data_IF_358976965832
#
_entry.id   IF_358976965832
#
_cell.length_a   1.000
_cell.length_b   1.000
_cell.length_c   1.000
_cell.angle_alpha   90.00
_cell.angle_beta   90.00
_cell.angle_gamma   90.00
#
_symmetry.space_group_name_H-M   'P 1'
#
loop_
_entity.id
_entity.type
_entity.pdbx_description
1 polymer ?
#
# COMPACT_ATOMS: atom_id res chain seq x y z
N UNK A 1 6.57 37.05 -22.13
CA UNK A 1 4.81 36.76 -20.99
C UNK A 1 3.70 36.45 -21.88
N UNK A 2 2.78 35.68 -21.76
CA UNK A 2 1.77 35.60 -22.57
C UNK A 2 0.41 37.04 -21.94
N UNK A 3 -0.29 37.69 -22.50
CA UNK A 3 -1.10 38.63 -22.02
C UNK A 3 -1.98 37.56 -21.00
N UNK A 4 -2.40 38.61 -19.80
CA UNK A 4 -3.17 37.82 -18.60
C UNK A 4 -3.91 36.99 -19.13
N UNK A 5 -5.17 37.27 -20.26
CA UNK A 5 -6.20 37.14 -20.22
C UNK A 5 -5.68 35.50 -21.27
N UNK A 6 -4.76 35.23 -22.15
CA UNK A 6 -4.61 34.35 -23.01
C UNK A 6 -3.42 33.28 -21.61
N UNK A 7 -3.06 34.16 -20.50
CA UNK A 7 -2.31 33.22 -19.52
C UNK A 7 -3.19 32.13 -18.77
N UNK A 8 -4.36 32.86 -18.49
CA UNK A 8 -5.12 32.51 -17.34
C UNK A 8 -6.19 31.08 -18.20
N UNK A 9 -6.22 31.04 -19.28
CA UNK A 9 -6.76 29.82 -20.64
C UNK A 9 -6.09 29.35 -20.75
N UNK A 10 -4.37 28.96 -20.75
CA UNK A 10 -4.04 27.98 -20.56
C UNK A 10 -3.27 27.15 -19.94
N UNK A 11 -3.19 28.32 -18.71
CA UNK A 11 -3.01 27.57 -17.08
C UNK A 11 -4.05 26.84 -16.77
N UNK A 12 -5.76 26.79 -17.07
CA UNK A 12 -6.79 26.55 -17.20
C UNK A 12 -6.89 25.28 -17.78
N UNK A 13 -6.34 25.19 -18.69
CA UNK A 13 -6.37 23.82 -20.00
C UNK A 13 -5.09 22.93 -19.63
N UNK A 14 -3.95 23.43 -18.84
CA UNK A 14 -3.19 22.58 -18.02
C UNK A 14 -3.82 21.87 -17.07
N UNK A 15 -4.01 23.15 -15.91
CA UNK A 15 -4.76 22.14 -14.98
C UNK A 15 -6.23 21.45 -14.90
N UNK A 16 -7.02 21.35 -15.47
CA UNK A 16 -7.89 20.68 -16.40
C UNK A 16 -7.45 19.31 -16.71
N UNK A 17 -6.23 19.43 -17.67
CA UNK A 17 -6.00 18.27 -17.76
C UNK A 17 -5.06 16.82 -16.95
N UNK A 18 -4.42 17.72 -15.96
CA UNK A 18 -3.82 17.08 -14.76
C UNK A 18 -5.29 16.25 -13.79
N UNK A 19 -6.51 17.23 -13.56
CA UNK A 19 -7.62 16.83 -12.41
C UNK A 19 -8.41 16.35 -12.95
N UNK A 20 -8.50 15.87 -14.44
CA UNK A 20 -9.67 15.34 -14.97
C UNK A 20 -8.79 13.73 -15.40
N UNK A 21 -9.73 13.36 -14.27
CA UNK A 21 -9.09 11.86 -14.74
C UNK A 21 -10.26 11.03 -16.16
N UNK A 22 -10.42 12.06 -17.17
CA UNK A 22 -11.02 11.02 -18.16
C UNK A 22 -10.23 11.51 -19.01
N UNK A 23 -10.47 9.90 -20.24
CA UNK A 23 -9.48 10.37 -21.42
C UNK A 23 -10.19 10.86 -22.52
N UNK A 24 -11.81 11.37 -22.43
CA UNK A 24 -12.05 11.88 -23.00
C UNK A 24 -12.07 13.43 -23.69
N UNK A 25 -10.84 13.91 -22.90
CA UNK A 25 -10.17 15.38 -22.90
C UNK A 25 -8.82 15.38 -23.66
N UNK A 26 -8.37 15.71 -24.61
CA UNK A 26 -7.28 16.56 -25.08
C UNK A 26 -7.08 17.27 -25.46
N UNK A 27 -5.35 17.72 -24.95
CA UNK A 27 -4.97 19.01 -25.35
C UNK A 27 -4.61 19.22 -26.43
N UNK A 28 -5.01 20.73 -27.34
CA UNK A 28 -4.34 20.97 -29.12
C UNK A 28 -3.94 22.44 -28.60
N UNK A 29 -2.58 22.49 -29.03
CA UNK A 29 -2.48 24.20 -29.95
C UNK A 29 -3.23 24.72 -30.30
N UNK A 30 -3.79 25.84 -29.92
CA UNK A 30 -4.78 26.83 -31.03
C UNK A 30 -3.68 28.27 -31.18
N UNK A 31 -3.71 28.87 -31.74
CA UNK A 31 -3.23 29.96 -32.35
C UNK A 31 -4.05 31.15 -32.18
N UNK A 32 -3.86 32.43 -31.60
CA UNK A 32 -4.84 33.30 -31.39
C UNK A 32 -4.13 35.07 -31.53
N UNK A 33 -4.76 35.47 -32.20
CA UNK A 33 -4.18 36.97 -32.34
C UNK A 33 -5.00 37.89 -30.95
N UNK A 34 -4.20 38.70 -30.76
CA UNK A 34 -3.98 39.46 -29.27
C UNK A 34 -3.55 40.83 -30.07
N UNK A 35 -4.33 41.46 -30.10
CA UNK A 35 -3.45 42.90 -30.22
C UNK A 35 -2.70 43.08 -31.43
N UNK A 36 -3.04 41.98 -32.33
CA UNK A 36 -2.38 42.06 -33.64
C UNK A 36 -0.88 41.12 -34.27
N UNK A 37 -1.18 40.46 -32.62
CA UNK A 37 0.35 39.57 -32.22
C UNK A 37 -0.60 37.72 -32.30
N UNK A 38 0.09 36.93 -32.74
CA UNK A 38 -0.43 35.79 -32.99
C UNK A 38 0.43 34.76 -31.52
N UNK A 39 -0.50 34.61 -30.75
CA UNK A 39 0.22 33.63 -29.51
C UNK A 39 -0.31 31.85 -29.98
N UNK A 40 0.27 31.39 -29.60
CA UNK A 40 -0.21 29.98 -29.51
C UNK A 40 -0.69 29.35 -28.10
N UNK A 41 -1.59 29.00 -27.91
CA UNK A 41 -2.05 28.71 -26.28
C UNK A 41 -3.01 27.15 -26.06
N UNK A 42 -3.30 26.42 -25.27
CA UNK A 42 -3.50 25.24 -25.11
C UNK A 42 -4.99 25.55 -24.96
N UNK A 43 -6.01 24.60 -25.58
CA UNK A 43 -6.81 24.31 -25.72
C UNK A 43 -7.48 22.85 -25.23
N UNK A 44 -8.75 22.22 -25.29
CA UNK A 44 -9.26 21.25 -24.70
C UNK A 44 -10.24 20.50 -26.05
N UNK A 45 -10.20 19.45 -26.53
CA UNK A 45 -10.33 18.63 -27.29
C UNK A 45 -11.74 17.46 -27.10
N UNK A 46 -12.76 17.60 -27.52
CA UNK A 46 -13.83 15.98 -26.69
C UNK A 46 -13.29 15.17 -27.68
N UNK A 47 -13.41 13.69 -27.12
CA UNK A 47 -12.84 12.85 -28.14
C UNK A 47 -14.25 11.99 -27.87
N UNK A 48 -15.26 11.89 -27.10
CA UNK A 48 -16.02 11.40 -27.24
C UNK A 48 -17.48 12.29 -27.93
N UNK A 49 -17.39 11.54 -29.42
CA UNK A 49 -18.21 12.27 -30.38
C UNK A 49 -19.66 11.99 -29.89
N UNK A 50 -19.86 13.58 -29.80
CA UNK A 50 -21.98 14.15 -30.40
C UNK A 50 -21.43 14.30 -31.60
N UNK A 51 -22.20 13.93 -32.17
CA UNK A 51 -22.39 14.32 -33.95
C UNK A 51 -22.12 15.29 -34.55
N UNK A 52 -22.00 16.43 -34.03
CA UNK A 52 -21.78 17.72 -34.61
C UNK A 52 -21.07 18.66 -33.18
N UNK A 53 -20.05 18.78 -32.16
CA UNK A 53 -19.23 19.15 -32.00
C UNK A 53 -17.68 19.04 -32.20
N UNK A 54 -17.03 19.36 -33.39
CA UNK A 54 -15.72 19.33 -33.41
C UNK A 54 -15.11 21.15 -33.02
N UNK A 55 -15.46 21.70 -32.50
CA UNK A 55 -15.04 22.66 -31.41
C UNK A 55 -13.71 22.51 -30.45
N UNK A 56 -12.94 23.24 -30.64
CA UNK A 56 -11.50 23.65 -29.14
C UNK A 56 -12.89 24.17 -28.16
N UNK A 57 -12.25 23.53 -27.36
CA UNK A 57 -13.23 24.55 -25.94
C UNK A 57 -12.12 24.87 -25.36
N UNK A 58 -12.06 26.43 -24.85
CA UNK A 58 -10.95 27.25 -24.39
C UNK A 58 -11.24 26.92 -22.89
N UNK A 59 -10.44 26.61 -21.93
CA UNK A 59 -10.99 26.23 -20.31
C UNK A 59 -11.10 27.43 -19.84
N UNK A 60 -11.91 28.39 -20.23
CA UNK A 60 -12.52 29.39 -19.01
C UNK A 60 -13.05 28.77 -18.15
N UNK A 61 -12.36 29.27 -16.55
CA UNK A 61 -13.31 29.02 -15.42
C UNK A 61 -14.66 28.89 -15.73
N UNK A 62 -15.21 30.20 -16.65
CA UNK A 62 -16.88 30.50 -16.10
C UNK A 62 -17.87 28.88 -17.68
N UNK A 63 -16.71 28.28 -18.09
CA UNK A 63 -17.35 27.37 -19.07
C UNK A 63 -18.17 26.20 -18.65
N UNK A 64 -19.42 26.43 -18.58
CA UNK A 64 -20.16 25.46 -18.02
C UNK A 64 -20.13 23.91 -18.22
N UNK A 65 -19.43 23.74 -19.61
CA UNK A 65 -19.24 22.24 -20.63
C UNK A 65 -17.84 21.86 -19.87
N UNK A 66 -16.93 22.30 -19.44
CA UNK A 66 -15.48 21.71 -18.73
C UNK A 66 -15.89 21.62 -17.17
N UNK A 67 -16.49 22.73 -16.64
CA UNK A 67 -17.14 22.22 -15.35
C UNK A 67 -18.04 20.92 -14.98
N UNK A 68 -19.34 20.77 -16.17
CA UNK A 68 -19.97 19.31 -16.01
C UNK A 68 -19.17 18.47 -16.13
N UNK A 69 -18.70 18.40 -17.18
CA UNK A 69 -17.60 17.31 -17.50
C UNK A 69 -16.66 16.76 -16.45
N UNK A 70 -16.13 17.45 -14.95
CA UNK A 70 -15.56 16.93 -14.02
C UNK A 70 -16.00 15.86 -13.45
N UNK A 71 -15.72 14.67 -13.23
CA UNK A 71 -16.62 13.53 -12.92
C UNK A 71 -17.05 14.23 -11.03
N UNK A 72 -16.24 14.50 -9.99
CA UNK A 72 -16.81 14.74 -8.58
C UNK A 72 -16.73 16.14 -8.69
N UNK A 73 -17.85 16.53 -7.17
CA UNK A 73 -17.41 18.15 -6.74
C UNK A 73 -15.99 18.80 -6.33
N UNK A 74 -14.96 17.55 -5.81
CA UNK A 74 -13.78 18.04 -5.38
C UNK A 74 -12.85 18.36 -6.55
N UNK A 75 -13.32 17.76 -7.90
CA UNK A 75 -12.62 17.75 -8.87
C UNK A 75 -12.60 18.96 -9.26
N UNK A 76 -14.27 19.16 -9.41
CA UNK A 76 -14.53 21.04 -9.52
C UNK A 76 -13.86 21.87 -9.18
N UNK A 77 -13.76 22.07 -7.49
CA UNK A 77 -13.16 23.28 -6.67
C UNK A 77 -11.40 22.66 -7.04
N UNK A 78 -10.50 21.75 -7.16
CA UNK A 78 -9.48 22.14 -7.61
C UNK A 78 -9.39 22.58 -8.56
N UNK A 79 -9.75 22.65 -9.97
CA UNK A 79 -9.43 22.61 -11.14
C UNK A 79 -9.92 24.21 -10.88
N UNK A 80 -10.68 25.05 -10.07
CA UNK A 80 -10.99 26.00 -9.89
C UNK A 80 -10.03 26.56 -9.20
N UNK A 81 -9.56 26.12 -8.17
CA UNK A 81 -8.45 26.52 -7.11
C UNK A 81 -7.09 26.38 -7.60
N UNK A 82 -6.56 25.92 -8.69
CA UNK A 82 -5.59 25.24 -9.45
C UNK A 82 -5.78 26.83 -10.64
N UNK A 83 -6.71 27.45 -11.54
CA UNK A 83 -6.93 28.06 -12.24
C UNK A 83 -7.02 29.35 -11.33
N UNK A 84 -7.37 29.71 -10.48
CA UNK A 84 -6.93 30.83 -9.73
C UNK A 84 -5.41 31.30 -9.11
N UNK A 85 -5.10 29.88 -9.18
CA UNK A 85 -3.99 30.29 -8.45
C UNK A 85 -2.68 30.57 -10.03
N UNK A 86 -2.86 30.23 -10.81
CA UNK A 86 -2.20 30.87 -12.25
C UNK A 86 -3.06 32.52 -12.32
N UNK A 87 -3.41 32.81 -12.11
CA UNK A 87 -3.86 34.27 -12.24
C UNK A 87 -3.73 35.13 -11.27
N UNK A 88 -3.38 34.48 -10.53
CA UNK A 88 -3.05 35.52 -8.79
C UNK A 88 -1.54 35.46 -9.19
N UNK A 89 -0.69 34.20 -9.33
CA UNK A 89 0.60 34.42 -10.00
C UNK A 89 0.97 35.38 -11.23
N UNK A 90 0.33 35.12 -11.83
CA UNK A 90 0.34 35.96 -13.06
C UNK A 90 0.14 37.55 -12.28
N UNK A 91 -0.60 37.95 -11.96
CA UNK A 91 -1.21 39.52 -11.52
C UNK A 91 0.33 39.63 -10.18
N UNK A 92 0.85 38.91 -9.34
CA UNK A 92 1.54 38.96 -8.69
C UNK A 92 3.26 38.83 -9.22
N UNK A 93 3.31 38.30 -10.27
CA UNK A 93 4.52 38.78 -11.90
C UNK A 93 4.90 40.37 -12.48
N UNK A 94 3.70 40.66 -12.38
CA UNK A 94 3.45 42.39 -12.94
C UNK A 94 3.37 43.22 -12.14
N UNK A 95 2.94 42.61 -10.92
CA UNK A 95 3.17 44.46 -10.34
C UNK A 95 4.12 44.33 -9.14
N UNK A 96 5.18 42.85 -9.17
CA UNK A 96 6.68 43.19 -8.66
C UNK A 96 7.44 43.70 -9.81
N UNK A 97 8.51 44.97 -8.93
CA UNK A 97 9.29 45.66 -10.40
C UNK A 97 10.54 44.34 -10.60
N UNK A 98 10.54 44.52 -11.72
CA UNK A 98 11.77 43.79 -12.96
C UNK A 98 13.02 43.32 -11.73
N UNK A 99 13.54 42.13 -11.69
CA UNK A 99 14.65 41.80 -10.97
C UNK A 99 16.32 42.61 -11.61
N UNK A 100 17.12 43.59 -10.58
CA UNK A 100 17.72 44.51 -11.43
C UNK A 100 18.92 43.78 -12.02
N UNK A 101 18.92 44.68 -13.07
CA UNK A 101 19.82 44.23 -14.73
C UNK A 101 21.38 43.67 -14.06
N UNK A 102 21.47 42.19 -13.90
CA UNK A 102 23.26 41.90 -13.40
C UNK A 102 22.81 41.43 -11.80
N UNK A 103 21.86 41.49 -11.62
CA UNK A 103 20.87 40.11 -10.58
C UNK A 103 21.65 38.67 -10.81
N UNK A 104 22.54 37.75 -10.41
CA UNK A 104 22.73 36.73 -10.16
C UNK A 104 21.31 36.27 -9.58
N UNK A 105 20.12 36.03 -10.62
CA UNK A 105 19.17 35.62 -9.88
C UNK A 105 18.09 35.08 -10.59
N UNK A 106 17.60 33.86 -10.48
CA UNK A 106 16.28 33.12 -11.59
C UNK A 106 14.96 33.77 -11.31
N UNK A 107 14.80 34.04 -12.70
CA UNK A 107 13.56 35.31 -12.38
C UNK A 107 12.64 34.02 -11.62
N UNK A 108 11.34 35.22 -11.13
CA UNK A 108 10.25 34.53 -10.83
C UNK A 108 9.21 33.79 -12.38
N UNK A 109 8.85 32.22 -12.02
CA UNK A 109 8.01 31.67 -13.20
C UNK A 109 6.75 31.42 -12.48
N UNK A 110 5.89 30.76 -13.56
CA UNK A 110 4.92 29.99 -13.49
C UNK A 110 5.53 28.58 -13.76
N UNK A 111 5.21 27.49 -13.49
CA UNK A 111 6.10 26.06 -13.84
C UNK A 111 4.68 25.38 -14.85
N UNK A 112 3.65 26.05 -14.72
CA UNK A 112 2.24 25.29 -15.29
C UNK A 112 1.22 24.83 -14.37
N UNK A 113 2.09 24.29 -12.47
CA UNK A 113 1.36 24.22 -11.24
C UNK A 113 1.25 25.30 -10.46
N UNK A 114 2.35 25.64 -10.14
CA UNK A 114 2.61 26.94 -8.82
C UNK A 114 3.49 28.10 -9.43
N UNK A 115 3.39 29.11 -8.91
CA UNK A 115 4.20 30.48 -8.79
C UNK A 115 5.70 30.06 -7.67
N UNK A 116 6.45 29.95 -8.76
CA UNK A 116 7.87 30.51 -7.78
C UNK A 116 8.94 31.88 -8.25
N UNK A 117 8.84 32.48 -6.98
CA UNK A 117 9.84 34.05 -7.09
C UNK A 117 11.10 33.78 -7.09
N UNK A 118 11.73 35.51 -7.63
CA UNK A 118 12.98 34.98 -7.86
C UNK A 118 13.83 34.25 -6.75
N UNK A 119 15.05 33.76 -7.50
CA UNK A 119 15.78 33.03 -6.50
C UNK A 119 16.98 33.35 -6.93
N UNK A 120 18.06 33.38 -5.29
CA UNK A 120 19.41 33.67 -5.63
C UNK A 120 20.15 32.89 -6.58
N UNK A 121 21.12 32.90 -7.61
CA UNK A 121 21.84 31.97 -8.50
C UNK A 121 22.60 30.88 -7.08
N UNK A 122 23.14 29.68 -7.85
CA UNK A 122 23.67 28.50 -7.08
C UNK A 122 22.56 28.12 -5.88
N UNK A 123 21.12 28.06 -5.64
CA UNK A 123 20.47 28.01 -4.54
C UNK A 123 19.32 26.83 -5.27
N UNK A 124 18.72 26.68 -4.39
CA UNK A 124 17.12 25.65 -4.67
C UNK A 124 16.41 26.65 -3.47
N UNK A 125 15.17 26.73 -4.47
CA UNK A 125 13.93 27.18 -3.98
C UNK A 125 12.73 26.17 -3.23
N UNK A 126 11.98 25.97 -2.25
CA UNK A 126 11.45 25.31 -1.56
C UNK A 126 9.87 26.18 -1.79
N UNK A 127 9.08 24.99 -2.35
CA UNK A 127 7.32 25.84 -2.03
C UNK A 127 6.32 24.87 -1.64
N UNK A 128 5.45 25.42 -0.87
CA UNK A 128 4.77 24.48 -0.21
C UNK A 128 4.10 23.76 -1.17
N UNK A 129 3.29 22.11 -1.41
CA UNK A 129 2.75 21.49 -2.60
C UNK A 129 1.42 21.93 -2.46
N UNK A 130 1.05 22.33 -3.80
CA UNK A 130 -0.32 22.77 -3.85
C UNK A 130 -1.32 22.14 -3.89
N UNK A 131 -2.00 22.28 -2.73
CA UNK A 131 -3.44 21.40 -2.36
C UNK A 131 -4.53 21.18 -3.13
N UNK A 132 -4.68 22.10 -4.06
CA UNK A 132 -5.29 21.75 -5.18
C UNK A 132 -4.99 20.75 -5.79
N UNK A 133 -3.82 20.19 -5.72
CA UNK A 133 -3.41 19.19 -6.64
C UNK A 133 -2.95 17.78 -6.30
N UNK A 134 -2.05 18.46 -4.63
CA UNK A 134 -1.45 17.37 -3.98
C UNK A 134 -2.63 17.06 -2.61
N UNK A 135 -3.17 16.15 -2.26
CA UNK A 135 -4.20 16.21 -0.83
C UNK A 135 -3.72 16.80 -0.28
N UNK A 136 -4.72 18.06 0.39
CA UNK A 136 -4.80 18.32 2.03
C UNK A 136 -4.16 17.94 3.14
N UNK A 137 -4.93 17.06 3.11
CA UNK A 137 -4.67 16.03 4.61
C UNK A 137 -3.39 15.31 4.71
N UNK A 138 -2.51 15.80 4.09
CA UNK A 138 -1.38 14.98 3.88
C UNK A 138 -0.04 15.83 3.54
N UNK A 139 0.46 16.91 2.52
CA UNK A 139 1.51 17.42 2.62
C UNK A 139 1.67 18.90 3.32
N UNK A 140 0.08 19.14 3.87
CA UNK A 140 0.32 20.36 5.08
C UNK A 140 1.05 20.01 5.94
N UNK A 141 0.75 18.64 6.62
CA UNK A 141 1.40 17.80 7.80
C UNK A 141 2.60 17.53 7.88
N UNK A 142 3.23 17.40 6.70
CA UNK A 142 4.17 16.50 6.44
C UNK A 142 5.75 17.24 6.48
N UNK A 143 5.35 18.64 6.24
CA UNK A 143 6.56 19.38 6.28
C UNK A 143 7.57 19.08 4.51
N UNK A 144 6.82 18.30 3.71
CA UNK A 144 7.61 18.69 2.46
C UNK A 144 7.15 19.56 1.49
N UNK A 145 8.18 19.59 0.68
CA UNK A 145 7.92 20.93 -0.11
C UNK A 145 8.15 20.92 -1.51
N UNK A 146 8.07 21.19 -3.20
CA UNK A 146 8.44 21.38 -4.07
C UNK A 146 9.48 21.76 -4.10
N UNK A 147 10.53 21.76 -5.13
CA UNK A 147 12.04 21.90 -5.32
C UNK A 147 12.51 22.61 -6.50
N UNK A 148 12.89 23.86 -6.81
CA UNK A 148 13.23 24.34 -7.75
C UNK A 148 14.86 24.54 -7.96
N UNK A 149 15.45 24.12 -8.60
CA UNK A 149 16.93 24.55 -8.46
C UNK A 149 17.69 25.52 -9.41
N UNK A 150 17.59 26.51 -9.20
CA UNK A 150 18.12 27.59 -9.63
C UNK A 150 19.76 27.79 -9.71
N UNK A 151 20.42 27.77 -11.31
CA UNK A 151 21.89 27.31 -11.44
C UNK A 151 22.60 28.60 -11.32
N UNK A 152 24.12 28.41 -11.46
CA UNK A 152 24.61 29.40 -11.15
C UNK A 152 25.03 30.55 -11.93
N UNK A 153 24.40 30.38 -13.48
CA UNK A 153 24.28 31.18 -14.45
C UNK A 153 22.99 32.12 -14.36
N UNK A 154 22.21 31.79 -13.22
CA UNK A 154 20.82 32.79 -12.93
C UNK A 154 19.58 32.17 -14.10
N UNK A 155 19.77 30.56 -14.55
CA UNK A 155 18.72 29.89 -15.54
C UNK A 155 18.27 29.36 -14.07
N UNK A 156 16.74 28.63 -14.23
CA UNK A 156 16.10 27.46 -13.74
C UNK A 156 16.71 26.23 -14.52
N UNK A 157 16.86 25.44 -13.48
CA UNK A 157 17.46 23.68 -14.14
C UNK A 157 16.25 23.55 -15.33
N UNK A 158 16.79 22.67 -16.26
CA UNK A 158 15.78 21.87 -17.00
C UNK A 158 16.09 20.47 -17.06
N UNK A 159 15.06 19.99 -17.89
CA UNK A 159 14.82 18.88 -18.14
C UNK A 159 16.05 18.34 -19.29
N UNK A 160 16.02 17.22 -19.67
CA UNK A 160 16.33 16.55 -20.98
C UNK A 160 15.85 16.95 -22.39
N UNK A 161 14.70 17.01 -22.03
CA UNK A 161 13.31 18.28 -22.86
C UNK A 161 13.51 19.61 -23.28
N UNK A 162 14.68 20.72 -22.22
CA UNK A 162 14.66 22.10 -22.73
C UNK A 162 13.87 22.54 -22.07
N UNK A 163 12.67 22.31 -21.28
CA UNK A 163 11.87 22.96 -20.45
C UNK A 163 12.41 23.09 -18.77
N UNK A 164 11.99 23.83 -18.24
CA UNK A 164 12.23 24.18 -16.93
C UNK A 164 11.42 22.61 -16.30
N UNK A 165 12.03 22.58 -15.02
CA UNK A 165 12.05 21.45 -14.56
C UNK A 165 11.71 21.52 -12.86
N UNK A 166 10.78 21.01 -12.16
CA UNK A 166 10.57 21.26 -11.04
C UNK A 166 10.28 19.98 -10.55
N UNK A 167 10.82 19.86 -8.97
CA UNK A 167 10.67 18.33 -8.50
C UNK A 167 9.39 18.32 -7.58
N UNK A 168 8.61 17.78 -8.07
CA UNK A 168 7.22 17.47 -7.34
C UNK A 168 7.25 15.63 -6.59
N UNK A 169 8.53 15.17 -6.78
CA UNK A 169 8.50 13.58 -5.92
C UNK A 169 8.33 13.61 -4.23
N UNK A 170 8.27 14.69 -3.41
CA UNK A 170 7.83 14.78 -2.37
C UNK A 170 6.52 14.69 -2.22
N UNK A 171 5.92 15.86 -3.10
CA UNK A 171 4.92 16.34 -3.04
C UNK A 171 3.46 14.81 -3.64
N UNK A 172 3.99 13.52 -4.36
CA UNK A 172 3.48 13.12 -4.69
C UNK A 172 2.99 11.40 -3.77
N UNK A 173 2.89 11.90 -2.65
CA UNK A 173 2.78 10.68 -1.17
C UNK A 173 1.85 9.70 -1.72
N UNK A 174 0.78 9.96 -2.73
CA UNK A 174 0.14 8.87 -2.15
C UNK A 174 0.97 8.08 -3.42
N UNK A 175 2.26 8.17 -4.74
CA UNK A 175 2.49 7.08 -5.33
C UNK A 175 3.74 6.80 -4.44
N UNK A 176 4.39 7.83 -3.06
CA UNK A 176 5.17 7.33 -2.59
C UNK A 176 4.64 5.85 -1.32
N UNK A 177 3.66 6.20 -0.96
CA UNK A 177 3.12 5.36 -0.35
C UNK A 177 2.77 3.83 -0.81
N UNK A 178 1.98 4.16 -1.86
CA UNK A 178 1.63 2.59 -2.98
C UNK A 178 3.30 1.90 -3.10
N UNK A 179 4.10 2.93 -3.80
CA UNK A 179 5.40 2.45 -3.99
C UNK A 179 6.04 1.75 -2.65
N UNK A 180 6.11 2.08 -2.01
CA UNK A 180 6.83 1.20 -0.50
C UNK A 180 5.31 0.34 0.14
N UNK A 181 4.94 0.07 -0.21
CA UNK A 181 3.73 -1.11 0.04
C UNK A 181 3.87 -1.66 -1.36
N UNK A 182 3.92 -1.90 -2.14
CA UNK A 182 4.39 -2.97 -3.09
C UNK A 182 5.51 -3.18 -2.98
N UNK A 183 6.52 -2.41 -2.52
CA UNK A 183 7.63 -2.90 -2.27
C UNK A 183 7.90 -4.48 -0.72
N UNK A 184 6.91 -3.69 0.61
CA UNK A 184 6.79 -4.38 1.40
C UNK A 184 5.99 -5.71 0.77
N UNK A 185 4.97 -5.72 -0.22
CA UNK A 185 4.55 -6.81 -0.32
C UNK A 185 5.04 -7.95 -1.19
N UNK A 186 6.38 -7.28 -2.07
CA UNK A 186 7.19 -8.10 -3.39
C UNK A 186 8.23 -9.03 -2.25
N UNK A 187 8.50 -7.98 -0.73
CA UNK A 187 9.36 -8.75 0.21
C UNK A 187 8.54 -10.01 0.85
N UNK A 188 7.91 -9.50 0.95
CA UNK A 188 6.75 -10.80 2.06
C UNK A 188 6.35 -11.67 1.43
N UNK A 189 6.50 -11.42 -0.25
CA UNK A 189 6.21 -12.82 -1.06
C UNK A 189 7.64 -13.51 -1.30
N UNK A 190 8.78 -12.76 -1.62
CA UNK A 190 10.18 -13.56 -1.43
C UNK A 190 10.47 -13.99 0.00
N UNK A 191 9.71 -14.11 0.77
CA UNK A 191 10.03 -14.40 2.21
C UNK A 191 9.52 -15.73 2.08
N UNK A 192 7.65 -15.76 1.79
CA UNK A 192 7.01 -16.49 1.77
C UNK A 192 6.95 -17.81 0.63
N UNK A 193 8.02 -17.26 -0.13
CA UNK A 193 8.28 -18.01 -1.66
C UNK A 193 9.84 -19.34 -0.86
N UNK A 194 10.55 -18.31 0.07
CA UNK A 194 11.53 -19.25 0.66
C UNK A 194 11.12 -20.21 1.56
N UNK A 195 10.35 -19.76 2.41
CA UNK A 195 9.61 -20.46 3.44
C UNK A 195 9.12 -22.23 2.47
N UNK A 196 8.06 -21.58 1.19
CA UNK A 196 7.72 -23.20 0.73
C UNK A 196 8.67 -23.72 0.07
N UNK A 197 10.11 -23.46 -0.51
CA UNK A 197 10.93 -24.48 -1.10
C UNK A 197 11.58 -24.31 0.33
N UNK A 198 11.98 -24.97 1.52
CA UNK A 198 12.41 -25.58 2.60
C UNK A 198 11.31 -26.27 2.77
N UNK A 199 9.65 -25.64 3.37
CA UNK A 199 8.92 -26.53 3.80
C UNK A 199 8.75 -27.81 3.20
N UNK A 200 8.33 -27.70 1.43
CA UNK A 200 7.74 -28.54 0.73
C UNK A 200 9.09 -29.57 0.50
N UNK A 201 10.27 -29.78 0.54
CA UNK A 201 11.19 -31.15 0.74
C UNK A 201 10.92 -31.49 1.90
N UNK A 202 10.81 -30.70 3.20
CA UNK A 202 10.60 -31.72 4.35
C UNK A 202 9.08 -32.05 4.12
N UNK A 203 8.61 -31.90 3.69
CA UNK A 203 7.01 -32.58 4.06
C UNK A 203 6.87 -34.21 2.82
N UNK A 204 7.37 -34.34 1.72
CA UNK A 204 7.82 -34.84 1.17
C UNK A 204 8.42 -36.05 1.68
N UNK A 205 9.61 -35.62 2.17
CA UNK A 205 10.50 -36.64 3.04
C UNK A 205 9.45 -37.38 4.05
N UNK A 206 8.49 -36.75 5.00
CA UNK A 206 8.21 -36.90 6.13
C UNK A 206 6.90 -37.91 5.45
N UNK A 207 6.08 -37.38 4.27
CA UNK A 207 5.29 -38.27 3.39
C UNK A 207 5.92 -39.77 2.81
N UNK A 208 7.02 -39.87 2.33
CA UNK A 208 7.49 -40.89 1.52
C UNK A 208 8.37 -42.35 2.85
N UNK A 209 8.52 -41.32 3.99
CA UNK A 209 9.51 -42.32 4.74
C UNK A 209 8.54 -42.92 6.27
N UNK A 210 7.78 -44.09 5.58
CA UNK A 210 6.97 -44.99 6.46
C UNK A 210 7.21 -44.96 8.03
N UNK A 211 8.62 -45.01 8.36
CA UNK A 211 9.25 -45.08 9.25
C UNK A 211 8.93 -43.97 10.16
N UNK A 212 9.19 -42.45 9.97
CA UNK A 212 9.16 -41.72 10.11
C UNK A 212 7.17 -40.84 10.29
N UNK A 213 6.49 -41.68 10.32
CA UNK A 213 5.13 -41.51 10.21
C UNK A 213 4.70 -41.94 11.84
N UNK A 214 5.18 -41.13 13.15
CA UNK A 214 4.68 -41.56 14.13
C UNK A 214 4.24 -40.11 14.77
N UNK A 215 2.95 -40.29 15.58
CA UNK A 215 1.81 -39.16 15.83
C UNK A 215 2.66 -37.83 16.08
N UNK A 216 3.94 -37.61 16.73
CA UNK A 216 4.12 -36.01 16.78
C UNK A 216 4.66 -35.90 15.29
N UNK A 217 5.20 -36.63 14.66
CA UNK A 217 5.42 -35.98 12.93
C UNK A 217 4.08 -36.06 12.06
N UNK A 218 3.24 -36.26 12.50
CA UNK A 218 1.66 -36.17 12.02
C UNK A 218 1.58 -34.95 12.44
N UNK A 219 1.00 -34.70 13.69
CA UNK A 219 1.09 -33.06 14.12
C UNK A 219 2.14 -32.10 12.87
N UNK A 220 3.18 -32.30 12.84
CA UNK A 220 4.14 -31.26 11.97
C UNK A 220 3.92 -31.64 10.32
N UNK A 221 3.19 -32.52 9.91
CA UNK A 221 2.58 -32.41 8.84
C UNK A 221 1.93 -31.76 8.30
N UNK A 222 0.96 -31.98 9.46
CA UNK A 222 -0.63 -30.72 9.04
C UNK A 222 -0.33 -29.08 9.72
N UNK A 223 0.73 -28.92 10.53
CA UNK A 223 1.34 -27.72 10.91
C UNK A 223 2.72 -27.05 9.34
N UNK A 224 2.91 -27.94 8.96
CA UNK A 224 4.22 -27.86 7.69
C UNK A 224 3.15 -27.28 6.34
N UNK A 225 2.04 -28.51 6.44
CA UNK A 225 0.96 -28.46 4.95
C UNK A 225 0.35 -27.14 5.07
N UNK A 226 -0.43 -26.61 6.30
CA UNK A 226 -1.52 -25.16 6.21
C UNK A 226 -0.37 -24.27 6.18
N UNK A 227 1.12 -23.85 6.57
CA UNK A 227 2.10 -22.91 6.32
C UNK A 227 2.35 -23.14 4.77
N UNK A 228 2.67 -24.29 4.09
CA UNK A 228 2.77 -24.36 2.81
C UNK A 228 1.39 -23.99 2.23
N UNK A 229 0.17 -23.96 2.59
CA UNK A 229 -0.95 -23.36 1.90
C UNK A 229 -1.48 -21.96 2.18
N UNK A 230 -1.19 -21.59 3.27
CA UNK A 230 -1.08 -20.17 3.94
C UNK A 230 -0.16 -19.45 2.49
N UNK A 231 1.42 -19.34 2.62
CA UNK A 231 2.44 -19.42 1.28
C UNK A 231 1.47 -19.18 0.43
N UNK A 232 1.34 -20.30 0.06
CA UNK A 232 0.80 -20.14 -1.81
C UNK A 232 -0.26 -19.40 -2.17
N UNK A 233 -1.47 -19.16 -1.09
CA UNK A 233 -2.19 -18.96 -1.08
C UNK A 233 -1.70 -17.16 -1.01
N UNK A 234 -1.41 -16.40 -0.24
CA UNK A 234 -1.06 -15.56 -0.09
C UNK A 234 -0.02 -15.04 -1.53
N UNK A 235 0.83 -16.05 -1.84
CA UNK A 235 1.89 -15.51 -2.95
C UNK A 235 0.81 -15.37 -4.62
N UNK A 236 -0.54 -15.93 -4.37
CA UNK A 236 -1.86 -15.61 -5.56
C UNK A 236 -1.57 -14.51 -5.20
N UNK A 237 -2.90 -14.08 -4.19
CA UNK A 237 -2.90 -13.23 -3.85
C UNK A 237 -2.64 -11.65 -3.97
N UNK A 238 -1.26 -11.46 -3.54
CA UNK A 238 -0.37 -10.38 -3.44
C UNK A 238 0.19 -10.24 -4.82
N UNK A 239 0.59 -11.10 -5.71
CA UNK A 239 0.99 -11.28 -7.12
C UNK A 239 -0.02 -10.41 -7.82
N UNK A 240 -1.35 -11.25 -7.94
CA UNK A 240 -2.37 -10.27 -8.64
C UNK A 240 -2.55 -8.57 -8.31
N UNK A 241 -2.50 -8.40 -7.17
CA UNK A 241 -2.62 -7.20 -6.56
C UNK A 241 -1.13 -5.97 -6.90
N UNK A 242 -0.32 -6.47 -6.66
CA UNK A 242 0.69 -6.02 -7.98
C UNK A 242 0.84 -5.58 -9.37
N UNK A 243 0.06 -7.12 -10.26
CA UNK A 243 0.57 -6.96 -11.76
C UNK A 243 -0.82 -6.63 -12.37
N UNK A 244 -1.54 -6.46 -11.58
CA UNK A 244 -3.23 -6.02 -12.26
C UNK A 244 -4.19 -6.28 -11.06
N UNK A 245 -4.24 -4.94 -10.63
CA UNK A 245 -5.14 -4.07 -9.69
C UNK A 245 -6.76 -4.01 -9.92
N UNK A 246 -6.74 -3.90 -12.13
CA UNK A 246 -8.15 -3.71 -12.33
C UNK A 246 -8.73 -5.48 -12.25
N UNK A 247 -8.15 -5.91 -12.26
CA UNK A 247 -9.17 -7.92 -11.84
C UNK A 247 -9.30 -7.63 -10.95
N UNK A 248 -8.93 -7.06 -9.77
CA UNK A 248 -9.20 -7.36 -8.40
C UNK A 248 -10.32 -6.35 -8.77
N UNK A 249 -10.95 -5.41 -9.55
CA UNK A 249 -11.91 -4.96 -8.92
C UNK A 249 -12.96 -5.66 -10.39
N UNK A 250 -13.11 -6.22 -11.36
CA UNK A 250 -13.58 -6.71 -12.05
C UNK A 250 -14.38 -7.97 -11.36
N UNK A 251 -14.19 -8.38 -11.04
CA UNK A 251 -14.43 -9.65 -10.48
C UNK A 251 -14.48 -10.03 -9.44
N UNK A 252 -15.80 -9.54 -7.74
CA UNK A 252 -15.26 -9.50 -6.69
C UNK A 252 -15.33 -10.47 -6.08
N UNK A 253 -15.97 -11.66 -6.78
CA UNK A 253 -16.09 -13.11 -5.76
C UNK A 253 -14.94 -13.99 -5.91
N UNK A 254 -14.32 -14.05 -6.80
CA UNK A 254 -12.98 -14.88 -5.88
C UNK A 254 -11.83 -14.53 -5.20
N UNK A 255 -12.06 -12.90 -5.34
CA UNK A 255 -10.77 -12.00 -4.37
C UNK A 255 -11.14 -12.37 -2.65
N UNK A 256 -13.30 -12.35 -2.89
CA UNK A 256 -13.33 -12.61 -1.74
C UNK A 256 -13.29 -13.93 -0.66
N UNK A 257 -13.72 -15.21 -2.06
CA UNK A 257 -13.17 -16.36 -1.47
C UNK A 257 -11.62 -16.41 -1.33
N UNK A 258 -10.87 -15.95 -1.83
CA UNK A 258 -9.61 -16.25 -1.91
C UNK A 258 -8.52 -15.47 -0.90
N UNK A 259 -9.26 -14.07 -0.25
CA UNK A 259 -8.63 -13.53 0.93
C UNK A 259 -9.76 -14.45 1.95
N UNK A 260 -11.12 -14.63 2.10
CA UNK A 260 -11.62 -15.52 3.23
C UNK A 260 -10.35 -16.66 3.17
N UNK A 261 -9.74 -17.43 2.41
CA UNK A 261 -9.28 -18.97 2.06
C UNK A 261 -7.60 -18.43 3.06
N UNK A 262 -7.17 -17.09 2.59
CA UNK A 262 -6.29 -17.20 3.50
C UNK A 262 -6.27 -16.57 4.85
N UNK A 263 -7.64 -15.49 5.00
CA UNK A 263 -7.95 -15.91 6.41
C UNK A 263 -7.79 -16.83 7.60
N UNK A 264 -8.38 -17.92 6.63
CA UNK A 264 -8.50 -19.47 7.52
C UNK A 264 -7.23 -20.40 7.56
N UNK A 265 -6.59 -20.16 6.83
CA UNK A 265 -5.55 -21.13 6.45
C UNK A 265 -4.37 -20.17 7.75
N UNK A 266 -4.08 -18.75 8.08
CA UNK A 266 -3.61 -18.41 8.71
C UNK A 266 -3.77 -18.55 10.45
N UNK A 267 -5.45 -18.91 10.29
CA UNK A 267 -6.12 -19.44 11.88
C UNK A 267 -5.64 -20.97 11.94
N UNK A 268 -5.73 -21.31 11.14
CA UNK A 268 -5.10 -22.72 10.91
C UNK A 268 -3.97 -22.95 11.36
N UNK A 269 -2.80 -22.28 10.67
CA UNK A 269 -1.09 -22.33 11.46
C UNK A 269 -1.42 -21.93 12.78
N UNK A 270 -2.31 -20.85 13.47
CA UNK A 270 -2.15 -20.73 14.85
C UNK A 270 -2.42 -21.92 15.76
N UNK A 271 -3.59 -22.48 15.32
CA UNK A 271 -4.37 -24.01 16.26
C UNK A 271 -3.12 -25.20 16.03
N UNK A 272 -3.18 -25.14 14.72
CA UNK A 272 -1.85 -26.28 14.80
C UNK A 272 -0.55 -25.93 15.29
N UNK A 273 -0.25 -24.81 15.66
CA UNK A 273 1.10 -24.56 16.22
C UNK A 273 0.73 -24.60 17.60
N UNK A 274 -0.60 -24.35 18.37
CA UNK A 274 -1.20 -24.34 19.70
C UNK A 274 -1.11 -26.25 19.80
N UNK A 275 -1.78 -26.89 18.86
CA UNK A 275 -1.91 -28.53 19.31
C UNK A 275 -0.13 -29.11 19.20
N UNK A 276 0.36 -28.99 18.62
CA UNK A 276 2.00 -29.13 18.65
C UNK A 276 2.64 -28.95 19.79
N UNK A 277 2.13 -27.76 20.55
CA UNK A 277 3.02 -27.23 21.89
C UNK A 277 1.88 -27.59 23.28
N UNK A 278 0.44 -28.45 23.04
CA UNK A 278 -0.48 -29.12 23.68
C UNK A 278 -0.04 -30.51 23.68
N UNK A 279 0.31 -30.59 22.57
CA UNK A 279 0.62 -32.42 22.58
C UNK A 279 2.09 -32.22 23.12
N UNK A 280 3.05 -31.79 23.08
CA UNK A 280 4.49 -31.97 24.03
C UNK A 280 4.38 -31.90 25.16
N UNK A 281 3.69 -30.95 25.52
CA UNK A 281 2.95 -30.59 27.10
C UNK A 281 2.54 -31.72 27.68
N UNK A 282 1.54 -32.41 27.44
CA UNK A 282 0.94 -33.53 27.61
C UNK A 282 1.57 -34.82 27.79
N UNK A 283 2.83 -35.40 26.77
CA UNK A 283 3.74 -35.95 26.97
C UNK A 283 4.51 -36.05 28.20
N UNK A 284 4.60 -34.53 28.34
CA UNK A 284 6.26 -34.75 29.30
C UNK A 284 5.27 -34.66 30.80
N UNK A 285 4.32 -34.23 31.03
CA UNK A 285 3.31 -33.65 32.07
C UNK A 285 2.78 -35.03 32.77
N UNK A 286 2.01 -35.80 31.77
CA UNK A 286 1.10 -36.98 31.73
C UNK A 286 1.50 -38.10 31.10
N UNK A 287 2.56 -38.94 31.29
CA UNK A 287 3.44 -39.98 30.34
C UNK A 287 2.21 -40.73 30.61
N UNK A 288 1.27 -41.13 31.16
CA UNK A 288 -0.09 -42.37 31.16
C UNK A 288 -1.22 -42.02 30.90
N UNK A 289 -1.43 -40.41 30.29
CA UNK A 289 -2.58 -40.71 29.50
C UNK A 289 -2.78 -40.89 27.98
N UNK A 290 -3.79 -41.72 28.13
CA UNK A 290 -4.27 -42.97 27.09
C UNK A 290 -4.03 -41.89 25.71
N UNK A 291 -3.50 -41.96 25.15
CA UNK A 291 -3.17 -41.37 23.62
C UNK A 291 -4.38 -41.88 22.51
N UNK A 292 -5.62 -42.17 22.91
CA UNK A 292 -6.79 -42.77 22.47
C UNK A 292 -7.31 -42.06 21.23
N UNK A 293 -7.62 -40.53 21.31
CA UNK A 293 -8.45 -39.80 20.09
C UNK A 293 -7.63 -38.85 19.78
N UNK A 294 -6.86 -39.35 18.50
CA UNK A 294 -6.11 -38.29 17.57
C UNK A 294 -7.54 -37.72 17.26
N UNK A 295 -8.76 -37.77 16.88
CA UNK A 295 -9.88 -37.06 16.29
C UNK A 295 -10.07 -36.01 17.00
N UNK A 296 -9.53 -35.57 18.21
CA UNK A 296 -9.65 -34.12 18.99
C UNK A 296 -8.75 -33.29 18.49
N UNK A 297 -7.46 -33.51 18.30
CA UNK A 297 -6.32 -32.96 17.16
C UNK A 297 -6.86 -32.06 16.07
N UNK A 298 -7.73 -33.17 14.87
CA UNK A 298 -8.00 -32.60 13.90
C UNK A 298 -9.18 -31.51 14.55
N UNK A 299 -9.98 -32.14 15.08
CA UNK A 299 -11.31 -30.86 15.64
C UNK A 299 -10.52 -29.76 16.06
N UNK A 300 -9.73 -29.22 16.62
CA UNK A 300 -9.04 -28.33 17.04
C UNK A 300 -8.05 -27.61 16.08
N UNK A 301 -7.55 -28.69 15.27
CA UNK A 301 -6.06 -28.40 14.00
C UNK A 301 -7.56 -27.33 13.17
N UNK A 302 -8.26 -28.35 12.39
CA UNK A 302 -8.83 -27.34 11.29
C UNK A 302 -10.15 -26.86 11.45
N UNK A 303 -10.77 -27.48 12.39
CA UNK A 303 -12.24 -26.96 12.83
C UNK A 303 -12.70 -26.16 13.65
N UNK A 304 -11.36 -26.03 14.60
CA UNK A 304 -11.47 -24.34 15.68
C UNK A 304 -11.33 -23.22 14.51
N UNK A 305 -10.54 -23.04 13.45
CA UNK A 305 -10.37 -21.83 12.68
C UNK A 305 -11.42 -21.18 11.97
N UNK A 306 -12.25 -22.52 11.79
CA UNK A 306 -13.57 -22.00 11.04
C UNK A 306 -14.37 -20.85 11.65
N UNK A 307 -14.89 -21.11 12.97
CA UNK A 307 -15.86 -20.42 14.00
C UNK A 307 -15.51 -18.68 13.58
N UNK A 308 -14.14 -18.53 13.93
CA UNK A 308 -13.81 -17.05 14.27
C UNK A 308 -13.95 -16.37 12.99
N UNK A 309 -13.62 -17.23 11.85
CA UNK A 309 -13.52 -16.85 10.01
C UNK A 309 -14.91 -16.67 9.85
N UNK A 310 -16.19 -17.64 9.91
CA UNK A 310 -17.09 -17.22 9.63
C UNK A 310 -18.10 -16.44 10.27
N UNK A 311 -17.75 -15.91 11.74
CA UNK A 311 -18.05 -15.13 12.71
C UNK A 311 -17.87 -13.84 11.43
N UNK A 312 -16.66 -13.46 11.28
CA UNK A 312 -15.85 -12.47 11.12
C UNK A 312 -16.69 -12.28 9.89
N UNK A 313 -16.68 -13.06 8.29
CA UNK A 313 -17.50 -12.79 7.38
C UNK A 313 -19.04 -12.65 7.46
N UNK A 314 -19.57 -13.39 8.50
CA UNK A 314 -21.04 -12.68 8.54
C UNK A 314 -20.98 -11.54 9.19
N UNK A 315 -20.47 -11.08 10.33
CA UNK A 315 -20.83 -9.53 10.64
C UNK A 315 -20.36 -8.35 9.68
N UNK A 316 -19.69 -8.82 9.17
CA UNK A 316 -18.92 -8.08 7.75
C UNK A 316 -19.91 -7.72 6.91
N UNK A 317 -20.50 -8.51 6.20
CA UNK A 317 -21.53 -8.66 5.19
C UNK A 317 -22.72 -8.00 5.95
N UNK A 318 -23.39 -8.42 7.10
CA UNK A 318 -24.50 -7.80 7.35
C UNK A 318 -24.43 -6.52 8.21
N UNK A 319 -23.11 -5.71 8.17
CA UNK A 319 -22.80 -4.56 8.78
C UNK A 319 -22.65 -3.51 7.73
N UNK A 320 -21.21 -3.45 7.28
CA UNK A 320 -21.25 -2.99 6.04
C UNK A 320 -21.82 -3.02 4.89
N UNK A 321 -22.29 -3.78 4.47
CA UNK A 321 -23.27 -4.27 2.76
C UNK A 321 -22.53 -4.28 1.63
N UNK A 322 -21.32 -4.35 1.98
CA UNK A 322 -19.73 -4.44 0.83
C UNK A 322 -19.58 -5.72 0.60
N UNK A 323 -20.52 -6.46 0.43
CA UNK A 323 -20.16 -7.85 -0.60
C UNK A 323 -19.59 -7.91 -1.95
N UNK A 324 -20.20 -6.71 -2.62
CA UNK A 324 -19.70 -6.05 -3.77
C UNK A 324 -18.03 -5.59 -4.38
N UNK A 325 -17.45 -5.33 -2.98
CA UNK A 325 -15.88 -5.88 -3.13
C UNK A 325 -15.20 -6.29 -2.41
N UNK A 326 -14.05 -6.60 -3.19
CA UNK A 326 -12.73 -7.42 -2.20
C UNK A 326 -12.53 -7.08 -1.01
N UNK A 327 -12.45 -8.27 0.10
CA UNK A 327 -12.13 -8.12 1.20
C UNK A 327 -10.62 -7.43 1.51
N UNK A 328 -9.60 -7.04 0.98
CA UNK A 328 -9.00 -6.85 1.90
C UNK A 328 -8.31 -5.74 2.08
N UNK A 329 -9.30 -4.20 2.63
CA UNK A 329 -9.10 -3.59 3.84
C UNK A 329 -9.30 -4.33 4.79
N UNK A 330 -9.02 -3.91 5.76
CA UNK A 330 -9.27 -4.17 7.51
C UNK A 330 -10.08 -3.38 7.64
N UNK A 331 -11.20 -3.58 8.99
CA UNK A 331 -12.14 -3.32 9.40
C UNK A 331 -11.62 -3.27 10.98
N UNK A 332 -10.79 -1.71 11.36
CA UNK A 332 -10.56 -1.61 13.63
C UNK A 332 -11.48 -2.30 13.71
N UNK A 333 -12.89 -2.24 14.02
CA UNK A 333 -13.23 -2.93 14.82
C UNK A 333 -13.72 -3.97 14.44
N UNK A 334 -13.98 -4.53 13.68
CA UNK A 334 -14.36 -6.34 13.23
C UNK A 334 -12.76 -7.54 13.37
N UNK A 335 -11.51 -6.75 12.87
CA UNK A 335 -10.40 -7.76 13.00
C UNK A 335 -10.57 -7.98 13.97
N UNK A 336 -10.79 -7.40 15.64
CA UNK A 336 -10.66 -8.52 17.13
C UNK A 336 -11.19 -9.85 17.03
N UNK A 337 -12.30 -10.29 16.10
CA UNK A 337 -12.85 -11.29 16.39
C UNK A 337 -12.00 -12.78 15.52
N UNK A 338 -11.09 -12.05 14.85
CA UNK A 338 -9.77 -12.56 14.17
C UNK A 338 -8.66 -13.05 14.65
N UNK A 339 -8.40 -11.69 15.30
CA UNK A 339 -6.89 -11.35 16.80
C UNK A 339 -7.57 -12.76 18.18
N UNK A 340 -8.34 -12.41 18.24
CA UNK A 340 -8.55 -13.46 19.98
C UNK A 340 -8.15 -14.41 19.87
N UNK A 341 -8.29 -15.40 18.74
CA UNK A 341 -7.93 -17.31 18.58
C UNK A 341 -6.37 -17.20 19.14
N UNK A 342 -5.77 -16.63 18.02
CA UNK A 342 -4.46 -16.51 17.67
C UNK A 342 -3.52 -16.28 18.96
N UNK A 343 -4.34 -14.83 19.79
CA UNK A 343 -2.99 -14.46 20.78
C UNK A 343 -3.75 -15.52 22.13
N UNK A 344 -4.84 -16.19 22.37
CA UNK A 344 -5.19 -16.89 23.28
C UNK A 344 -4.29 -17.98 23.32
N UNK A 345 -3.89 -18.40 22.25
CA UNK A 345 -3.49 -19.58 21.59
C UNK A 345 -1.64 -19.67 21.55
N UNK A 346 -1.45 -18.16 21.55
CA UNK A 346 0.52 -17.93 21.67
C UNK A 346 0.61 -17.99 23.09
N UNK A 347 -0.44 -17.11 24.30
CA UNK A 347 -0.55 -16.91 25.49
C UNK A 347 -0.16 -18.54 26.24
N UNK A 348 -1.38 -19.42 25.89
CA UNK A 348 -0.92 -20.98 26.09
C UNK A 348 -0.12 -21.50 25.99
N UNK A 349 0.27 -21.35 24.64
CA UNK A 349 1.87 -22.09 24.23
C UNK A 349 3.05 -21.57 24.91
N UNK A 350 2.94 -20.62 25.51
CA UNK A 350 4.51 -19.81 26.36
C UNK A 350 3.77 -20.29 27.71
N UNK A 351 2.75 -20.46 28.03
CA UNK A 351 2.97 -20.97 29.57
C UNK A 351 3.27 -22.96 29.50
N UNK A 352 2.91 -23.22 28.50
CA UNK A 352 2.82 -24.74 27.88
C UNK A 352 4.64 -24.57 27.77
N UNK A 353 5.30 -23.95 27.24
CA UNK A 353 6.86 -23.56 26.96
C UNK A 353 7.47 -23.52 28.04
N UNK A 354 7.07 -22.33 29.04
CA UNK A 354 8.08 -22.87 30.41
C UNK A 354 7.95 -23.85 31.11
N UNK A 355 6.59 -24.83 31.31
CA UNK A 355 6.28 -25.91 32.04
C UNK A 355 7.24 -26.79 31.58
N UNK A 356 7.74 -26.90 29.98
CA UNK A 356 8.40 -27.78 29.85
C UNK A 356 9.94 -27.62 29.51
N UNK A 357 9.72 -26.59 30.13
CA UNK A 357 11.29 -26.41 30.01
C UNK A 357 11.87 -26.27 31.97
N UNK A 358 10.95 -25.88 32.47
CA UNK A 358 10.85 -26.23 33.83
C UNK A 358 11.12 -27.93 34.11
N UNK A 359 10.42 -28.56 33.60
CA UNK A 359 10.57 -30.28 33.73
C UNK A 359 11.68 -30.65 33.27
N UNK A 360 11.93 -29.68 32.05
CA UNK A 360 13.36 -30.59 31.71
C UNK A 360 14.32 -30.16 32.35
N UNK A 361 14.46 -28.91 32.89
CA UNK A 361 15.57 -28.69 34.04
C UNK A 361 15.69 -29.99 35.03
N UNK A 362 14.83 -29.67 35.99
CA UNK A 362 13.98 -30.62 36.76
C UNK A 362 14.77 -32.07 36.92
N UNK A 363 14.75 -33.07 35.58
CA UNK A 363 15.28 -34.22 35.01
C UNK A 363 15.88 -33.73 34.95
N UNK A 364 17.15 -32.79 34.57
CA UNK A 364 18.72 -32.65 34.13
C UNK A 364 19.39 -32.64 34.89
N UNK A 365 19.04 -31.79 36.24
CA UNK A 365 19.42 -31.99 37.84
C UNK A 365 19.08 -33.02 38.33
N UNK A 366 18.32 -33.88 38.39
CA UNK A 366 18.15 -35.07 39.12
C UNK A 366 19.14 -36.42 38.30
N UNK A 367 19.28 -35.94 37.32
CA UNK A 367 20.19 -36.80 36.76
C UNK A 367 21.72 -36.86 36.60
N UNK A 368 22.09 -35.20 36.98
CA UNK A 368 23.58 -34.63 37.06
C UNK A 368 23.76 -35.14 39.09
N UNK A 369 22.58 -35.59 39.88
CA UNK A 369 23.13 -35.55 41.10
C UNK A 369 22.93 -36.79 41.14
N UNK A 370 22.10 -37.83 40.67
CA UNK A 370 22.53 -38.95 40.61
C UNK A 370 23.72 -39.70 39.90
N UNK A 371 24.45 -38.92 39.25
CA UNK A 371 25.36 -39.18 38.32
C UNK A 371 26.56 -38.90 39.63
N UNK A 372 26.83 -37.83 39.85
CA UNK A 372 27.49 -37.48 41.38
C UNK A 372 27.82 -38.32 42.29
N UNK A 373 26.35 -38.66 42.76
CA UNK A 373 26.24 -39.44 43.96
C UNK A 373 26.80 -41.19 43.81
N UNK A 374 26.62 -41.49 42.39
CA UNK A 374 27.58 -42.75 41.90
C UNK A 374 28.68 -42.99 41.87
N UNK A 375 29.62 -41.59 41.43
CA UNK A 375 30.76 -41.18 41.03
C UNK A 375 31.28 -41.46 43.06
N UNK A 376 30.73 -40.85 43.69
CA UNK A 376 31.35 -40.63 45.50
C UNK A 376 31.20 -41.97 45.45
N UNK A 377 30.73 -42.97 45.06
CA UNK A 377 30.11 -44.50 45.58
C UNK A 377 31.01 -45.21 45.23
N UNK A 378 32.20 -44.94 44.02
CA UNK A 378 32.95 -45.70 43.87
C UNK A 378 34.28 -45.63 43.96
N UNK A 379 34.87 -44.20 44.73
CA UNK A 379 35.81 -44.09 45.10
C UNK A 379 35.90 -44.33 47.38
N UNK A 380 34.74 -45.45 47.72
CA UNK A 380 34.72 -45.57 49.07
C UNK A 380 34.58 -47.08 49.03
#
# INVERSE_FOLDING_TARGET
MLPPELFALDSSAYCFSIISRDKDWKKAAVSRDFGGTTYTVQALIPQRREVNSTGTVMADVKSAQLRESLATERDRDRWLRCSEAAVRCCQRMLELPPSPAGSNMCPRTWDQLQCWGDTPAASTAYEDCPSYLFSEDTCGASGKKAQKECLADGRWFRHISNNEWTNYTDCDYKKIVAENIKLRMRWHIAVCSLSVAALLPALIIFFSYRQLQVRRITLHKHLFLSLILEAIFNICLRSLQISSPSVISMSPWWCVVLNTVLRYLRQSNYTWFFNEGFYLHRLLASAFAEQRNFLIFYCLGWGLPVLPVTVYVVVRAAVYKSVTGCLILPQEGIEWILMILPFTAIIINVIFFINIIRILVLKLRATSDSRNGNDIRQYK
#
